data_IF_135073497216
#
_entry.id   IF_135073497216
#
_cell.length_a   1.000
_cell.length_b   1.000
_cell.length_c   1.000
_cell.angle_alpha   90.00
_cell.angle_beta   90.00
_cell.angle_gamma   90.00
#
_symmetry.space_group_name_H-M   'P 1'
#
loop_
_entity.id
_entity.type
_entity.pdbx_description
1 polymer ?
#
# COMPACT_ATOMS: atom_id res chain seq x y z
N UNK A 1 -15.15 -37.16 74.77
CA UNK A 1 -15.03 -36.69 73.73
C UNK A 1 -15.50 -35.49 72.70
N UNK A 2 -14.78 -35.17 72.61
CA UNK A 2 -14.52 -33.63 72.37
C UNK A 2 -16.13 -33.40 70.74
N UNK A 3 -16.66 -32.12 70.50
CA UNK A 3 -16.97 -31.21 69.66
C UNK A 3 -17.71 -30.31 69.82
N UNK A 4 -17.74 -28.99 70.20
CA UNK A 4 -17.50 -27.66 69.41
C UNK A 4 -17.78 -27.01 68.13
N UNK A 5 -18.41 -25.95 68.74
CA UNK A 5 -19.66 -25.30 68.01
C UNK A 5 -19.34 -24.51 66.72
N UNK A 6 -20.25 -24.05 65.82
CA UNK A 6 -19.96 -23.51 64.79
C UNK A 6 -20.64 -22.10 65.06
N UNK A 7 -20.67 -21.23 65.07
CA UNK A 7 -21.29 -19.62 64.84
C UNK A 7 -21.11 -19.64 62.70
N UNK A 8 -22.18 -19.11 62.63
CA UNK A 8 -22.18 -18.31 61.32
C UNK A 8 -21.93 -16.65 61.44
N UNK A 9 -20.97 -17.03 60.85
CA UNK A 9 -20.55 -14.88 60.19
C UNK A 9 -20.71 -14.99 58.79
N UNK A 10 -22.01 -13.67 58.82
CA UNK A 10 -21.73 -13.33 57.57
C UNK A 10 -20.65 -12.47 57.14
N UNK A 11 -19.88 -12.20 56.21
CA UNK A 11 -19.18 -11.63 55.71
C UNK A 11 -20.20 -10.67 54.36
N UNK A 12 -19.94 -9.25 54.50
CA UNK A 12 -20.60 -8.43 53.61
C UNK A 12 -19.12 -8.47 52.59
N UNK A 13 -19.19 -8.82 51.64
CA UNK A 13 -17.81 -8.22 50.32
C UNK A 13 -18.43 -6.87 49.40
N UNK A 14 -18.23 -5.61 50.02
CA UNK A 14 -18.62 -4.59 49.19
C UNK A 14 -17.39 -4.47 48.23
N UNK A 15 -18.08 -5.12 46.92
CA UNK A 15 -16.62 -5.12 45.90
C UNK A 15 -16.32 -3.67 44.89
N UNK A 16 -15.32 -3.00 45.32
CA UNK A 16 -15.06 -1.53 44.66
C UNK A 16 -15.13 -2.05 43.06
N UNK A 17 -16.41 -1.73 42.26
CA UNK A 17 -15.48 -1.78 41.08
C UNK A 17 -15.20 -0.69 40.43
N UNK A 18 -13.64 -0.13 40.81
CA UNK A 18 -13.06 0.52 39.78
C UNK A 18 -12.60 0.13 38.32
N UNK A 19 -13.91 0.79 37.40
CA UNK A 19 -13.57 0.10 36.18
C UNK A 19 -12.21 1.44 35.90
N UNK A 20 -11.17 0.79 34.75
CA UNK A 20 -9.83 1.42 34.47
C UNK A 20 -10.42 1.77 33.15
N UNK A 21 -11.45 3.37 33.32
CA UNK A 21 -11.48 3.79 31.95
C UNK A 21 -10.20 4.13 31.38
N UNK A 22 -9.95 3.42 29.70
CA UNK A 22 -8.86 3.53 29.04
C UNK A 22 -8.71 4.81 28.66
N UNK A 23 -7.54 5.54 29.10
CA UNK A 23 -7.07 6.45 28.87
C UNK A 23 -7.12 7.43 27.41
N UNK A 24 -8.14 7.96 27.17
CA UNK A 24 -8.22 7.93 24.94
C UNK A 24 -6.20 8.82 25.23
N UNK A 25 -6.14 8.08 24.41
CA UNK A 25 -4.65 8.64 23.60
C UNK A 25 -5.10 10.05 22.65
N UNK A 26 -4.18 11.13 23.12
CA UNK A 26 -4.33 12.42 22.56
C UNK A 26 -3.84 12.18 21.18
N UNK A 27 -5.12 12.75 19.94
CA UNK A 27 -4.32 13.29 18.83
C UNK A 27 -2.76 13.66 18.34
N UNK A 28 -1.84 12.38 17.67
CA UNK A 28 -0.61 12.50 17.17
C UNK A 28 -0.65 13.05 15.72
N UNK A 29 -0.34 13.89 15.27
CA UNK A 29 0.73 13.83 13.86
C UNK A 29 2.07 14.10 13.47
N UNK A 30 3.26 13.23 12.59
CA UNK A 30 4.61 13.76 12.68
C UNK A 30 4.62 13.24 11.18
N UNK A 31 5.89 14.33 10.43
CA UNK A 31 6.19 14.26 9.51
C UNK A 31 7.12 14.16 9.04
N UNK A 32 8.08 13.47 8.25
CA UNK A 32 9.59 13.17 8.55
C UNK A 32 10.01 13.15 6.88
N UNK A 33 10.90 13.54 6.55
CA UNK A 33 11.79 13.05 4.99
C UNK A 33 12.28 12.43 5.35
N UNK A 34 12.77 10.92 4.40
CA UNK A 34 13.24 9.66 4.81
C UNK A 34 14.07 9.73 3.39
N UNK A 35 13.81 10.34 2.12
CA UNK A 35 14.63 10.36 0.90
C UNK A 35 14.24 11.44 0.27
N UNK A 36 15.11 12.39 0.06
CA UNK A 36 15.43 13.58 -0.68
C UNK A 36 15.67 13.51 -2.17
N UNK A 37 14.91 14.04 -3.50
CA UNK A 37 15.51 14.15 -4.83
C UNK A 37 16.79 15.00 -4.53
N UNK A 38 17.89 13.77 -5.35
CA UNK A 38 19.38 14.69 -5.43
C UNK A 38 20.25 14.55 -4.16
N UNK A 39 19.61 13.62 -3.75
CA UNK A 39 20.14 13.14 -2.15
C UNK A 39 21.42 11.33 -2.54
N UNK A 40 22.32 11.80 -1.86
CA UNK A 40 23.24 10.35 -2.40
C UNK A 40 23.47 10.64 -3.85
N UNK A 41 23.86 9.41 -4.56
CA UNK A 41 23.80 8.83 -5.89
C UNK A 41 23.01 8.95 -6.79
N UNK A 42 21.79 9.78 -6.82
CA UNK A 42 20.51 9.20 -7.50
C UNK A 42 20.28 11.00 -7.52
N UNK A 43 19.31 10.90 -8.80
CA UNK A 43 18.70 11.98 -8.62
C UNK A 43 17.37 12.08 -8.06
N UNK A 44 16.17 10.78 -7.99
CA UNK A 44 15.46 10.46 -6.88
C UNK A 44 14.95 9.33 -6.40
N UNK A 45 13.68 9.62 -5.90
CA UNK A 45 13.40 8.31 -4.70
C UNK A 45 11.50 8.21 -5.00
N UNK A 46 11.58 7.24 -5.90
CA UNK A 46 9.98 6.75 -6.05
C UNK A 46 9.32 5.35 -5.46
N UNK A 47 8.09 5.10 -5.66
CA UNK A 47 7.33 4.07 -5.36
C UNK A 47 7.47 3.58 -4.51
N UNK A 48 6.71 3.82 -3.09
CA UNK A 48 7.01 3.43 -1.42
C UNK A 48 6.43 2.12 -1.48
N UNK A 49 7.60 0.89 -0.77
CA UNK A 49 6.80 -0.14 0.05
C UNK A 49 7.19 -0.08 1.35
N UNK A 50 5.98 -0.17 2.28
CA UNK A 50 6.16 -0.42 3.79
C UNK A 50 5.57 -1.82 4.45
N UNK A 51 7.08 -2.06 5.41
CA UNK A 51 6.23 -3.31 6.11
C UNK A 51 6.71 -2.60 7.66
N UNK A 52 6.03 -3.27 8.76
CA UNK A 52 6.15 -3.69 9.95
C UNK A 52 6.50 -4.82 10.38
N UNK A 53 7.54 -5.07 10.93
CA UNK A 53 7.79 -6.42 11.31
C UNK A 53 7.38 -7.29 12.35
N UNK A 54 7.57 -8.95 12.40
CA UNK A 54 7.44 -9.72 14.35
C UNK A 54 7.97 -8.86 15.23
N UNK A 55 9.25 -8.26 14.77
CA UNK A 55 10.01 -7.54 16.21
C UNK A 55 8.94 -6.50 16.66
N UNK A 56 8.51 -5.80 17.62
CA UNK A 56 8.23 -5.15 18.34
C UNK A 56 8.73 -3.47 17.70
N UNK A 57 8.30 -2.69 16.66
CA UNK A 57 8.75 -1.49 16.41
C UNK A 57 9.52 -1.22 15.62
N UNK A 58 9.65 -2.95 14.62
CA UNK A 58 10.73 -2.67 13.39
C UNK A 58 9.84 -2.30 12.65
N UNK A 59 10.37 -1.46 11.61
CA UNK A 59 9.77 -0.83 10.52
C UNK A 59 10.94 -0.80 9.14
N UNK A 60 10.46 -1.31 7.73
CA UNK A 60 11.18 -1.26 6.82
C UNK A 60 10.25 -0.51 5.45
N UNK A 61 11.13 0.71 5.21
CA UNK A 61 10.73 1.23 3.91
C UNK A 61 11.65 1.00 2.56
N UNK A 62 11.31 0.74 1.75
CA UNK A 62 11.44 0.18 0.35
C UNK A 62 11.65 1.33 -0.62
N UNK A 63 12.35 1.91 -1.40
CA UNK A 63 11.81 3.09 -2.50
C UNK A 63 12.49 2.60 -3.53
N UNK A 64 12.68 2.51 -4.60
CA UNK A 64 12.67 3.10 -6.04
C UNK A 64 14.40 4.27 -5.96
N UNK A 65 15.70 4.25 -6.55
CA UNK A 65 16.44 4.97 -6.45
C UNK A 65 16.58 5.24 -8.01
N UNK A 66 16.62 6.45 -8.85
CA UNK A 66 16.46 6.48 -10.32
C UNK A 66 17.18 7.98 -10.62
N UNK A 67 17.92 7.37 -11.63
CA UNK A 67 18.61 8.49 -11.91
C UNK A 67 17.81 10.14 -12.04
N UNK A 68 18.49 10.84 -12.00
CA UNK A 68 17.90 12.02 -12.31
C UNK A 68 17.11 12.48 -13.56
N UNK A 69 17.67 12.23 -14.80
CA UNK A 69 17.11 12.45 -16.12
C UNK A 69 16.90 11.28 -16.79
N UNK A 70 15.94 10.35 -17.87
CA UNK A 70 16.75 10.30 -18.79
C UNK A 70 17.08 11.06 -20.07
N UNK A 71 17.78 10.43 -21.40
CA UNK A 71 18.51 11.46 -21.90
C UNK A 71 17.41 12.19 -23.14
N UNK A 72 16.46 11.91 -22.71
CA UNK A 72 15.15 12.84 -23.19
C UNK A 72 14.46 14.39 -22.34
N UNK A 73 15.28 14.28 -20.75
CA UNK A 73 14.97 15.61 -20.16
C UNK A 73 13.91 15.03 -18.82
N UNK A 74 12.85 13.77 -18.95
CA UNK A 74 12.16 13.54 -17.97
C UNK A 74 12.60 13.46 -16.69
N UNK A 75 12.14 13.63 -15.64
CA UNK A 75 13.02 13.36 -13.74
C UNK A 75 12.28 12.07 -13.90
N UNK A 76 13.06 11.49 -12.88
CA UNK A 76 13.10 10.18 -12.28
C UNK A 76 12.57 8.99 -13.14
N UNK A 77 12.66 9.02 -14.57
CA UNK A 77 11.85 7.96 -15.69
C UNK A 77 12.06 6.49 -14.76
N UNK A 78 10.89 6.03 -15.22
CA UNK A 78 10.19 4.32 -15.19
C UNK A 78 11.65 3.60 -16.13
N UNK A 79 11.84 4.21 -16.82
CA UNK A 79 13.56 3.58 -18.35
C UNK A 79 14.92 3.30 -17.48
N UNK A 80 15.18 4.72 -16.90
CA UNK A 80 16.10 4.71 -16.38
C UNK A 80 16.62 3.50 -15.55
N UNK A 81 17.82 3.54 -15.32
CA UNK A 81 18.87 2.26 -14.57
C UNK A 81 17.78 3.23 -13.09
N UNK A 82 17.75 1.67 -12.44
CA UNK A 82 16.70 1.90 -11.07
C UNK A 82 16.90 0.84 -10.13
N UNK A 83 17.37 1.36 -8.90
CA UNK A 83 18.03 0.21 -7.79
C UNK A 83 17.00 0.60 -6.89
N UNK A 84 16.58 -0.46 -6.20
CA UNK A 84 15.46 -0.30 -4.57
C UNK A 84 16.75 -0.63 -3.83
N UNK A 85 16.61 0.89 -2.35
CA UNK A 85 16.91 0.91 -0.99
C UNK A 85 16.08 0.24 -0.29
N UNK A 86 16.56 0.87 1.19
CA UNK A 86 15.96 0.50 2.36
C UNK A 86 16.10 1.61 2.95
N UNK A 87 15.74 2.13 4.14
CA UNK A 87 15.64 2.24 5.35
C UNK A 87 15.14 1.60 6.14
N UNK A 88 16.00 1.19 7.52
CA UNK A 88 15.61 0.51 9.18
C UNK A 88 15.25 1.21 10.06
N UNK A 89 14.11 1.28 10.56
CA UNK A 89 13.86 1.61 12.17
C UNK A 89 13.53 0.55 12.84
N UNK A 90 14.00 0.67 14.36
CA UNK A 90 13.79 0.30 15.32
C UNK A 90 12.86 0.80 16.63
N UNK A 91 12.52 1.68 16.53
CA UNK A 91 11.54 2.42 17.72
C UNK A 91 10.08 3.06 16.85
N UNK A 92 9.24 2.50 15.76
CA UNK A 92 8.08 2.76 15.43
C UNK A 92 8.51 3.88 14.27
N UNK A 93 9.43 3.89 14.01
CA UNK A 93 10.09 5.25 12.51
C UNK A 93 9.97 6.10 12.95
N UNK A 94 10.38 6.78 14.74
CA UNK A 94 10.75 7.64 14.84
C UNK A 94 12.55 7.80 14.51
N UNK A 95 13.28 7.19 14.26
CA UNK A 95 14.90 7.45 13.52
C UNK A 95 15.45 6.20 12.82
N UNK A 96 16.13 6.43 11.94
CA UNK A 96 16.30 5.67 10.90
C UNK A 96 17.71 5.50 10.55
N UNK A 97 17.67 4.23 10.16
CA UNK A 97 19.19 3.59 10.05
C UNK A 97 19.61 4.39 8.43
N UNK A 98 20.84 4.87 8.04
CA UNK A 98 21.13 5.30 6.99
C UNK A 98 20.84 4.38 5.81
N UNK A 99 20.85 4.73 4.58
CA UNK A 99 20.34 3.89 3.14
C UNK A 99 21.02 3.05 2.99
N UNK A 100 20.40 2.04 2.84
CA UNK A 100 20.86 0.71 2.38
C UNK A 100 20.39 0.34 0.80
N UNK A 101 21.51 0.01 0.16
CA UNK A 101 21.22 -0.47 -1.31
C UNK A 101 20.91 -2.36 -1.04
N UNK A 102 19.42 -2.59 -1.48
CA UNK A 102 18.84 -3.71 -1.08
C UNK A 102 19.09 -4.56 -2.55
N UNK A 103 18.95 -3.96 -3.84
CA UNK A 103 19.29 -4.75 -4.79
C UNK A 103 19.82 -3.28 -6.27
N UNK A 104 21.03 -4.03 -6.28
CA UNK A 104 21.64 -3.40 -6.97
C UNK A 104 21.25 -3.70 -8.76
N UNK A 105 21.48 -2.15 -9.37
CA UNK A 105 21.11 -2.69 -10.89
C UNK A 105 22.07 -2.36 -11.77
N UNK A 106 22.64 -2.68 -12.99
CA UNK A 106 23.74 -2.58 -13.60
C UNK A 106 23.31 -2.54 -15.28
N UNK A 107 22.63 -1.45 -15.92
CA UNK A 107 22.46 -1.52 -17.34
C UNK A 107 20.87 -2.50 -17.07
N UNK A 108 19.91 -1.91 -16.21
CA UNK A 108 18.71 -2.71 -15.88
C UNK A 108 17.41 -1.53 -15.36
N UNK A 109 16.21 -1.49 -15.39
CA UNK A 109 15.40 -0.95 -14.60
C UNK A 109 14.74 -2.15 -13.47
N UNK A 110 15.06 -1.85 -12.11
CA UNK A 110 14.51 -2.87 -11.44
C UNK A 110 13.42 -1.47 -10.52
N UNK A 111 12.34 -2.48 -11.02
CA UNK A 111 11.58 -1.32 -9.91
C UNK A 111 9.86 -2.10 -9.33
N UNK A 112 9.32 -1.16 -9.13
CA UNK A 112 7.63 -1.69 -8.34
C UNK A 112 7.77 -2.70 -7.22
N UNK A 113 8.90 -2.37 -6.14
CA UNK A 113 9.32 -2.51 -5.04
C UNK A 113 7.56 -3.24 -4.11
N UNK A 114 7.81 -4.29 -3.84
CA UNK A 114 6.24 -5.18 -2.99
C UNK A 114 7.30 -6.04 -1.84
N UNK A 115 6.79 -5.77 -0.43
CA UNK A 115 7.30 -6.34 0.81
C UNK A 115 5.99 -7.19 1.03
N UNK A 116 6.26 -8.36 1.68
CA UNK A 116 5.37 -8.93 1.92
C UNK A 116 5.79 -10.11 3.46
N UNK A 117 5.45 -10.10 4.47
CA UNK A 117 5.89 -10.91 5.59
C UNK A 117 5.25 -11.72 6.05
N UNK A 118 5.66 -13.22 5.63
CA UNK A 118 5.23 -14.09 6.24
C UNK A 118 5.55 -14.47 7.88
N UNK A 119 4.40 -13.83 8.28
CA UNK A 119 4.58 -13.70 10.03
C UNK A 119 4.66 -15.19 10.71
N UNK A 120 4.59 -16.29 10.40
CA UNK A 120 5.09 -17.49 10.88
C UNK A 120 6.13 -18.35 10.53
N UNK A 121 6.81 -17.85 9.85
CA UNK A 121 8.47 -18.07 9.63
C UNK A 121 9.11 -16.43 10.22
N UNK A 122 8.72 -15.54 10.33
CA UNK A 122 9.53 -14.23 10.18
C UNK A 122 10.24 -13.38 8.99
N UNK A 123 10.31 -14.43 7.69
CA UNK A 123 10.78 -14.39 6.72
C UNK A 123 9.87 -12.91 5.95
N UNK A 124 10.87 -12.30 5.28
CA UNK A 124 10.34 -10.60 4.90
C UNK A 124 10.58 -10.92 3.44
N UNK A 125 9.90 -11.12 2.37
CA UNK A 125 10.18 -11.46 0.85
C UNK A 125 9.92 -10.02 0.00
N UNK A 126 10.81 -9.62 -0.48
CA UNK A 126 10.77 -8.36 -1.28
C UNK A 126 10.84 -8.56 -2.62
N UNK A 127 9.06 -8.71 -3.36
CA UNK A 127 9.01 -8.79 -4.87
C UNK A 127 9.62 -7.67 -5.54
N UNK A 128 10.26 -7.54 -6.59
CA UNK A 128 10.34 -6.87 -7.94
C UNK A 128 10.20 -6.97 -9.43
N UNK A 129 10.28 -6.15 -10.58
CA UNK A 129 10.23 -6.63 -11.74
C UNK A 129 11.68 -5.74 -12.52
N UNK A 130 12.23 -6.65 -13.02
CA UNK A 130 13.49 -6.10 -13.87
C UNK A 130 13.11 -6.06 -15.49
N UNK A 131 13.96 -5.11 -15.72
CA UNK A 131 13.70 -5.06 -17.26
C UNK A 131 15.42 -4.25 -17.69
N UNK A 132 15.39 -4.07 -19.43
CA UNK A 132 16.48 -3.82 -19.88
C UNK A 132 16.56 -1.95 -19.31
N UNK A 133 17.99 -1.68 -19.48
CA UNK A 133 18.04 0.03 -19.25
C UNK A 133 19.21 0.20 -20.11
N UNK A 134 19.16 1.30 -20.93
CA UNK A 134 17.88 2.29 -20.97
C UNK A 134 16.81 1.35 -21.62
N UNK A 135 15.65 1.68 -20.95
CA UNK A 135 14.57 1.11 -21.51
C UNK A 135 14.23 1.82 -23.32
N UNK A 136 13.81 1.25 -23.89
CA UNK A 136 13.01 1.35 -25.21
C UNK A 136 11.42 1.84 -24.44
N UNK A 137 10.63 2.49 -25.57
CA UNK A 137 9.04 2.12 -25.09
C UNK A 137 8.80 0.78 -24.70
N UNK A 138 8.23 0.24 -23.94
CA UNK A 138 7.72 -1.25 -23.39
C UNK A 138 9.01 -2.19 -23.24
N UNK A 139 9.95 -1.96 -23.06
CA UNK A 139 11.44 -2.67 -22.37
C UNK A 139 11.11 -2.48 -21.08
N UNK A 140 10.61 -2.04 -20.23
CA UNK A 140 10.70 -2.24 -18.74
C UNK A 140 9.85 -2.97 -17.90
N UNK A 141 9.97 -3.69 -17.13
CA UNK A 141 9.31 -4.84 -16.31
C UNK A 141 8.78 -5.81 -17.17
N UNK A 142 9.76 -6.78 -17.52
CA UNK A 142 9.48 -8.24 -18.31
C UNK A 142 9.35 -8.99 -17.41
N UNK A 143 10.50 -9.28 -16.15
CA UNK A 143 10.85 -10.26 -15.62
C UNK A 143 10.28 -10.11 -14.13
N UNK A 144 10.34 -11.45 -13.18
CA UNK A 144 9.94 -10.60 -11.63
C UNK A 144 10.74 -11.23 -11.09
N UNK A 145 11.10 -10.98 -9.70
CA UNK A 145 12.51 -11.61 -8.89
C UNK A 145 11.62 -11.11 -7.67
N UNK A 146 12.22 -11.89 -6.14
CA UNK A 146 12.75 -11.76 -4.96
C UNK A 146 13.53 -11.80 -4.37
N UNK A 147 14.03 -11.06 -3.60
CA UNK A 147 14.96 -11.12 -2.82
C UNK A 147 14.54 -11.52 -1.14
N UNK A 148 14.97 -12.15 0.05
CA UNK A 148 14.28 -12.25 1.25
C UNK A 148 15.33 -12.18 2.12
N UNK A 149 14.74 -11.41 3.32
CA UNK A 149 15.42 -11.31 4.61
C UNK A 149 15.05 -12.58 5.48
N UNK A 150 15.63 -13.10 6.12
CA UNK A 150 15.29 -14.05 7.69
C UNK A 150 16.24 -13.77 8.73
N UNK A 151 16.54 -12.18 8.96
CA UNK A 151 17.33 -11.50 9.84
C UNK A 151 16.28 -10.10 10.11
N UNK A 152 15.08 -9.93 10.17
CA UNK A 152 14.64 -9.19 10.26
C UNK A 152 15.23 -7.62 9.56
N UNK A 153 15.33 -8.19 8.13
CA UNK A 153 15.54 -7.15 6.90
C UNK A 153 17.42 -6.59 7.31
N UNK A 154 18.45 -6.72 8.25
CA UNK A 154 19.09 -6.64 8.11
C UNK A 154 20.22 -7.27 6.79
N UNK A 155 19.97 -8.33 6.39
CA UNK A 155 20.93 -8.84 5.30
C UNK A 155 19.81 -9.16 4.49
N UNK A 156 19.80 -9.71 2.82
CA UNK A 156 19.16 -9.82 1.76
C UNK A 156 19.98 -10.66 1.02
N UNK A 157 18.88 -11.81 0.95
CA UNK A 157 19.69 -13.24 -0.38
C UNK A 157 19.50 -12.27 -1.74
N UNK A 158 21.02 -13.57 -2.83
CA UNK A 158 20.56 -12.56 -3.91
C UNK A 158 18.92 -12.77 -4.65
N UNK A 159 18.63 -12.47 -5.50
CA UNK A 159 17.58 -12.32 -6.39
C UNK A 159 17.08 -13.53 -6.57
N UNK A 160 16.04 -14.15 -6.66
CA UNK A 160 15.57 -15.72 -7.56
C UNK A 160 14.54 -14.94 -8.52
N UNK A 161 14.96 -15.60 -9.43
CA UNK A 161 13.75 -15.51 -10.78
C UNK A 161 12.28 -16.22 -10.47
N UNK A 162 11.27 -15.63 -10.71
CA UNK A 162 10.15 -16.25 -10.49
C UNK A 162 9.01 -16.11 -11.47
N UNK A 163 9.64 -15.64 -13.24
CA UNK A 163 9.18 -15.13 -14.26
C UNK A 163 8.65 -15.90 -14.81
N UNK A 164 8.78 -17.29 -14.91
CA UNK A 164 7.90 -18.39 -15.45
C UNK A 164 6.72 -18.71 -14.86
N UNK A 165 6.78 -18.59 -13.34
CA UNK A 165 5.32 -18.57 -12.57
C UNK A 165 4.60 -17.12 -12.58
N UNK A 166 5.12 -16.18 -12.75
CA UNK A 166 4.90 -15.07 -12.40
C UNK A 166 3.93 -14.29 -13.64
N UNK A 167 4.86 -14.75 -14.47
CA UNK A 167 4.46 -13.71 -15.69
C UNK A 167 3.84 -14.71 -16.83
N UNK A 168 2.92 -14.41 -17.53
CA UNK A 168 2.30 -14.90 -18.68
C UNK A 168 3.23 -14.74 -20.40
N UNK A 169 3.54 -16.01 -20.87
CA UNK A 169 5.11 -15.90 -21.68
C UNK A 169 4.31 -14.98 -22.45
N UNK A 170 2.77 -14.48 -23.37
CA UNK A 170 2.42 -13.30 -23.90
C UNK A 170 2.34 -12.37 -23.41
N UNK A 171 2.31 -12.38 -22.49
CA UNK A 171 2.24 -10.77 -21.56
C UNK A 171 3.90 -10.42 -21.99
N UNK A 172 3.18 -8.59 -22.23
CA UNK A 172 4.10 -7.53 -22.63
C UNK A 172 5.20 -6.72 -21.88
N UNK A 173 4.21 -7.04 -19.99
CA UNK A 173 4.85 -6.16 -18.61
C UNK A 173 3.96 -7.33 -17.25
N UNK A 174 4.89 -7.21 -16.54
CA UNK A 174 4.50 -7.50 -15.22
C UNK A 174 4.93 -6.59 -13.95
N UNK A 175 4.35 -6.49 -13.11
CA UNK A 175 4.63 -5.60 -12.19
C UNK A 175 3.89 -6.20 -10.97
N UNK A 176 4.38 -6.09 -9.51
CA UNK A 176 4.71 -6.54 -8.52
C UNK A 176 4.24 -5.56 -7.09
N UNK A 177 2.93 -5.53 -7.44
CA UNK A 177 2.70 -4.32 -6.24
C UNK A 177 2.64 -2.79 -7.46
N UNK A 178 2.68 -1.89 -6.95
CA UNK A 178 3.92 -1.43 -5.70
C UNK A 178 3.29 -1.78 -4.52
N UNK A 179 3.60 -1.27 -3.08
CA UNK A 179 3.08 -1.33 -1.87
C UNK A 179 3.18 -2.82 -0.72
N UNK A 180 2.63 -3.10 -0.49
CA UNK A 180 2.39 -4.15 -0.12
C UNK A 180 1.83 -5.45 0.36
N UNK A 181 2.49 -6.86 -0.16
CA UNK A 181 1.69 -8.02 0.17
C UNK A 181 0.84 -8.39 1.38
N UNK A 182 -0.23 -9.31 1.37
CA UNK A 182 -0.19 -9.60 3.14
C UNK A 182 -0.09 -11.05 3.29
N UNK A 183 0.22 -11.81 4.29
CA UNK A 183 -0.11 -12.88 4.76
C UNK A 183 -1.73 -13.35 5.00
N UNK A 184 -2.67 -14.17 4.71
CA UNK A 184 -4.28 -14.56 4.93
C UNK A 184 -4.02 -15.05 6.28
N UNK A 185 -4.90 -15.42 7.12
CA UNK A 185 -4.95 -16.51 8.18
C UNK A 185 -4.69 -17.89 7.79
N UNK A 186 -5.31 -17.86 6.73
CA UNK A 186 -4.93 -19.37 5.75
C UNK A 186 -3.38 -19.92 6.29
N UNK A 187 -2.22 -18.60 6.39
CA UNK A 187 -1.04 -18.94 6.02
C UNK A 187 -0.75 -18.46 5.07
N UNK A 188 -1.27 -18.52 3.69
CA UNK A 188 -0.84 -18.04 2.18
C UNK A 188 -0.37 -16.42 2.42
N UNK A 189 1.19 -16.16 1.40
CA UNK A 189 1.10 -15.34 1.29
C UNK A 189 0.33 -14.53 -0.17
N UNK A 190 -0.09 -13.40 -0.09
CA UNK A 190 -0.81 -13.19 -1.21
C UNK A 190 -0.35 -11.24 -1.67
N UNK A 191 0.40 -11.44 -2.95
CA UNK A 191 0.88 -10.35 -3.18
C UNK A 191 0.25 -9.66 -4.72
N UNK A 192 -0.25 -8.43 -4.61
CA UNK A 192 -1.17 -7.76 -5.68
C UNK A 192 0.25 -7.45 -6.85
N UNK A 193 -0.50 -8.27 -7.95
CA UNK A 193 0.47 -7.50 -9.31
C UNK A 193 -0.75 -6.86 -10.66
N UNK A 194 0.66 -6.46 -11.47
CA UNK A 194 -0.63 -6.32 -12.78
C UNK A 194 0.21 -6.92 -14.20
N UNK A 195 -0.38 -7.78 -14.96
CA UNK A 195 -0.02 -8.18 -16.03
C UNK A 195 -0.32 -7.39 -17.42
N UNK A 196 0.14 -7.47 -18.37
CA UNK A 196 -0.17 -6.67 -19.89
C UNK A 196 -0.23 -7.83 -20.96
N UNK A 197 -1.37 -8.06 -21.49
CA UNK A 197 -1.17 -8.40 -22.88
C UNK A 197 -2.31 -7.99 -23.53
N UNK A 198 -2.40 -7.15 -24.56
CA UNK A 198 -3.03 -6.14 -24.59
C UNK A 198 -3.68 -4.98 -24.45
N UNK A 199 -4.19 -4.86 -23.04
CA UNK A 199 -4.65 -4.40 -21.86
C UNK A 199 -3.68 -4.60 -20.44
N UNK A 200 -3.99 -3.72 -19.84
CA UNK A 200 -2.99 -3.87 -18.40
C UNK A 200 -4.69 -4.60 -17.61
N UNK A 201 -4.05 -5.76 -17.00
CA UNK A 201 -5.02 -6.16 -15.61
C UNK A 201 -4.40 -6.38 -14.35
N UNK A 202 -5.09 -6.66 -13.38
CA UNK A 202 -4.37 -6.48 -11.81
C UNK A 202 -4.57 -8.28 -11.80
N UNK A 203 -4.16 -8.73 -11.36
CA UNK A 203 -4.00 -10.44 -10.45
C UNK A 203 -3.00 -10.60 -9.21
N UNK A 204 -3.01 -11.61 -8.72
CA UNK A 204 -2.26 -11.77 -7.66
C UNK A 204 -1.42 -12.86 -7.87
N UNK A 205 -0.13 -13.04 -7.23
CA UNK A 205 0.53 -13.69 -6.81
C UNK A 205 0.56 -14.20 -5.59
N UNK A 206 0.64 -15.71 -5.41
CA UNK A 206 0.76 -16.07 -3.64
C UNK A 206 1.86 -17.37 -3.78
N UNK A 207 1.70 -17.63 -2.69
CA UNK A 207 2.48 -18.73 -1.93
C UNK A 207 1.59 -19.77 -0.86
N UNK A 208 1.56 -20.72 -0.82
CA UNK A 208 0.52 -21.51 -0.10
C UNK A 208 1.95 -22.60 1.45
N UNK A 209 3.01 -22.23 1.01
CA UNK A 209 4.49 -22.92 1.36
C UNK A 209 5.45 -22.16 2.12
N UNK A 210 4.92 -21.22 2.17
CA UNK A 210 5.67 -19.87 3.04
C UNK A 210 7.04 -19.47 2.24
N UNK A 211 6.52 -19.40 0.77
CA UNK A 211 7.87 -18.54 -0.28
C UNK A 211 8.81 -19.71 -1.07
N UNK A 212 8.40 -21.08 -0.76
CA UNK A 212 9.11 -22.07 -1.64
C UNK A 212 8.80 -22.05 -2.88
N UNK A 213 7.66 -22.12 -3.09
CA UNK A 213 6.83 -21.87 -4.45
C UNK A 213 5.73 -20.77 -4.67
N UNK A 214 5.91 -20.39 -5.60
CA UNK A 214 4.96 -19.11 -6.32
C UNK A 214 4.13 -19.59 -7.57
N UNK A 215 3.02 -19.09 -7.49
CA UNK A 215 1.65 -19.03 -8.26
C UNK A 215 1.18 -18.23 -8.23
N UNK A 216 0.29 -17.98 -9.67
CA UNK A 216 -0.56 -16.73 -9.90
C UNK A 216 -2.21 -17.14 -9.72
N UNK A 217 -2.76 -16.24 -9.57
CA UNK A 217 -4.54 -16.40 -9.79
C UNK A 217 -4.83 -16.51 -11.43
N UNK A 218 -6.30 -15.93 -11.17
CA UNK A 218 -6.67 -15.91 -12.84
C UNK A 218 -6.67 -14.26 -12.72
N UNK A 219 -6.37 -13.51 -13.90
CA UNK A 219 -6.53 -12.29 -14.08
C UNK A 219 -7.77 -11.67 -13.73
N UNK A 220 -8.04 -10.54 -13.09
CA UNK A 220 -9.22 -9.70 -13.02
C UNK A 220 -9.97 -9.24 -13.73
N UNK A 221 -10.33 -9.87 -15.09
CA UNK A 221 -11.00 -9.25 -16.16
C UNK A 221 -12.41 -9.19 -15.88
N UNK A 222 -13.18 -7.51 -16.01
CA UNK A 222 -14.23 -7.67 -15.66
C UNK A 222 -15.38 -8.96 -16.08
N UNK A 223 -16.47 -8.97 -15.52
CA UNK A 223 -17.58 -9.80 -15.45
C UNK A 223 -16.91 -11.14 -15.30
N UNK A 224 -16.15 -11.58 -15.33
CA UNK A 224 -15.45 -13.21 -15.36
C UNK A 224 -13.99 -13.21 -14.75
N UNK A 225 -13.73 -13.71 -14.12
CA UNK A 225 -12.32 -14.37 -13.32
C UNK A 225 -12.50 -15.17 -14.63
N UNK A 226 -11.64 -15.31 -15.55
CA UNK A 226 -10.45 -16.95 -16.25
C UNK A 226 -9.84 -16.98 -16.28
N UNK A 227 -9.12 -18.23 -16.13
CA UNK A 227 -8.39 -18.82 -15.55
C UNK A 227 -7.34 -19.67 -16.63
N UNK A 228 -6.20 -20.04 -16.68
CA UNK A 228 -5.13 -19.40 -17.74
C UNK A 228 -5.19 -19.99 -19.15
N UNK A 229 -5.53 -19.71 -19.61
CA UNK A 229 -5.45 -19.75 -21.50
C UNK A 229 -6.60 -19.22 -22.28
N UNK A 230 -6.62 -18.02 -21.83
CA UNK A 230 -8.02 -17.15 -21.92
C UNK A 230 -7.55 -16.45 -23.82
N UNK A 231 -7.59 -16.97 -24.89
CA UNK A 231 -7.72 -17.46 -26.02
C UNK A 231 -8.49 -15.69 -26.39
N UNK A 232 -8.29 -14.53 -26.86
CA UNK A 232 -8.49 -13.79 -27.03
C UNK A 232 -9.34 -13.89 -28.29
N UNK A 233 -10.84 -13.70 -28.72
CA UNK A 233 -11.64 -13.44 -29.58
C UNK A 233 -10.98 -12.18 -29.86
N UNK A 234 -10.40 -12.61 -31.72
CA UNK A 234 -10.24 -11.73 -32.86
C UNK A 234 -11.00 -10.35 -32.14
N UNK A 235 -10.42 -9.42 -31.98
CA UNK A 235 -11.08 -8.24 -32.50
C UNK A 235 -10.66 -8.18 -33.48
N UNK A 236 -11.60 -7.38 -34.25
CA UNK A 236 -11.46 -6.71 -35.91
C UNK A 236 -10.47 -5.68 -35.88
N UNK A 237 -9.95 -5.32 -37.11
CA UNK A 237 -8.53 -4.56 -37.36
C UNK A 237 -8.61 -2.73 -36.47
N UNK A 238 -9.34 -2.56 -35.86
CA UNK A 238 -9.46 -1.34 -34.96
C UNK A 238 -10.17 -1.62 -33.25
N UNK A 239 -9.54 -1.89 -32.54
CA UNK A 239 -10.01 -1.13 -31.43
C UNK A 239 -9.18 -0.70 -29.85
N UNK A 240 -9.54 0.46 -29.83
CA UNK A 240 -8.46 1.35 -28.64
C UNK A 240 -9.47 2.37 -27.71
N UNK A 241 -10.10 2.01 -26.92
CA UNK A 241 -10.52 3.00 -25.12
C UNK A 241 -11.06 2.21 -24.61
N UNK A 242 -12.14 0.99 -24.59
CA UNK A 242 -12.58 0.27 -23.84
C UNK A 242 -12.61 -1.10 -24.21
N UNK A 243 -11.82 -1.78 -23.17
CA UNK A 243 -11.95 -3.37 -22.95
C UNK A 243 -12.50 -2.92 -21.84
N UNK A 244 -13.12 -4.10 -21.65
CA UNK A 244 -13.98 -5.27 -20.41
C UNK A 244 -12.82 -6.08 -19.56
N UNK A 245 -11.35 -5.80 -20.11
CA UNK A 245 -10.30 -5.97 -19.14
C UNK A 245 -8.97 -5.05 -18.51
N UNK A 246 -9.53 -3.59 -18.61
CA UNK A 246 -8.49 -2.19 -18.24
C UNK A 246 -9.49 -1.69 -17.53
N UNK A 247 -10.27 -2.72 -16.33
CA UNK A 247 -10.52 -1.58 -15.35
C UNK A 247 -10.14 -1.24 -13.88
N UNK A 248 -8.99 -2.43 -13.98
CA UNK A 248 -7.92 -1.20 -12.70
C UNK A 248 -6.62 -1.61 -13.37
N UNK A 249 -5.73 -1.67 -12.04
CA UNK A 249 -4.20 -1.79 -12.62
C UNK A 249 -3.89 -2.09 -10.83
N UNK A 250 -2.80 -1.57 -10.08
CA UNK A 250 -2.15 -0.92 -9.17
C UNK A 250 -3.06 -1.12 -8.37
N UNK A 251 -2.78 -1.81 -7.39
CA UNK A 251 -3.84 -2.11 -6.10
C UNK A 251 -3.43 -3.31 -4.92
N UNK A 252 -3.95 -2.41 -3.91
CA UNK A 252 -3.75 -3.12 -2.35
C UNK A 252 -5.12 -4.44 -2.56
N UNK A 253 -4.54 -5.64 -1.09
CA UNK A 253 -5.80 -5.92 -0.82
C UNK A 253 -5.12 -6.12 1.25
N UNK A 254 -6.96 -6.78 1.23
CA UNK A 254 -6.59 -7.05 2.44
C UNK A 254 -7.50 -7.86 3.25
N UNK A 255 -7.67 -8.53 4.20
CA UNK A 255 -8.63 -9.73 5.08
C UNK A 255 -9.48 -8.97 5.61
N UNK A 256 -10.75 -9.63 5.05
CA UNK A 256 -11.84 -9.14 6.17
C UNK A 256 -12.15 -10.30 7.09
N UNK A 257 -12.98 -9.52 8.15
CA UNK A 257 -13.07 -10.18 9.32
C UNK A 257 -13.95 -11.77 8.79
N UNK A 258 -15.19 -11.37 7.75
CA UNK A 258 -15.25 -12.46 7.05
C UNK A 258 -14.93 -13.34 6.48
N UNK A 259 -13.50 -13.69 6.46
CA UNK A 259 -12.43 -14.14 5.72
C UNK A 259 -12.41 -13.62 3.71
N UNK A 260 -13.52 -12.87 3.71
CA UNK A 260 -13.27 -12.36 2.10
C UNK A 260 -11.80 -11.29 2.34
N UNK A 261 -11.44 -11.82 0.87
CA UNK A 261 -10.13 -10.47 0.57
C UNK A 261 -10.51 -9.62 -0.36
N UNK A 262 -10.78 -8.03 0.50
CA UNK A 262 -10.91 -6.70 -0.43
C UNK A 262 -9.86 -6.53 -1.06
N UNK A 263 -10.33 -6.00 -2.10
CA UNK A 263 -9.07 -5.36 -3.41
C UNK A 263 -9.26 -4.24 -3.37
N UNK A 264 -8.70 -3.04 -3.15
CA UNK A 264 -8.57 -1.85 -3.60
C UNK A 264 -8.03 -1.32 -4.48
N UNK A 265 -8.36 -0.48 -5.62
CA UNK A 265 -7.32 0.01 -6.91
C UNK A 265 -7.57 1.13 -7.31
N UNK A 266 -6.73 2.07 -8.03
CA UNK A 266 -6.15 2.57 -9.37
C UNK A 266 -7.07 1.84 -10.17
N UNK A 267 -8.19 3.13 -10.53
CA UNK A 267 -9.00 2.49 -11.65
C UNK A 267 -8.48 3.52 -13.05
N UNK A 268 -8.97 2.25 -14.05
CA UNK A 268 -8.43 2.56 -15.54
C UNK A 268 -9.24 3.16 -16.29
N UNK A 269 -10.52 3.42 -15.63
CA UNK A 269 -11.73 3.91 -17.55
C UNK A 269 -12.26 5.24 -16.51
N UNK A 270 -11.55 6.41 -16.20
CA UNK A 270 -11.52 7.77 -15.95
C UNK A 270 -12.35 7.96 -14.86
N UNK A 271 -12.89 7.16 -14.47
CA UNK A 271 -13.91 7.22 -13.25
C UNK A 271 -13.89 8.30 -12.35
N UNK A 272 -12.85 8.54 -11.88
CA UNK A 272 -12.09 9.07 -11.06
C UNK A 272 -12.92 8.66 -9.35
N UNK A 273 -12.91 7.50 -9.40
CA UNK A 273 -12.77 7.04 -8.08
C UNK A 273 -12.10 5.52 -7.20
N UNK A 274 -11.44 5.10 -6.22
CA UNK A 274 -11.36 4.09 -6.61
C UNK A 274 -11.69 2.49 -6.58
N UNK A 275 -11.75 1.73 -7.25
CA UNK A 275 -11.94 0.32 -7.58
C UNK A 275 -12.47 -0.91 -6.79
N UNK A 276 -13.19 -1.68 -6.49
CA UNK A 276 -12.62 -2.18 -5.41
C UNK A 276 -13.47 -3.50 -5.96
N UNK A 277 -13.50 -5.02 -5.26
CA UNK A 277 -14.00 -6.41 -5.52
C UNK A 277 -13.30 -7.06 -4.47
N UNK A 278 -13.97 -8.40 -4.36
CA UNK A 278 -14.03 -8.92 -3.10
C UNK A 278 -13.82 -10.53 -3.64
N UNK A 279 -13.01 -11.07 -3.20
CA UNK A 279 -12.33 -12.74 -3.37
C UNK A 279 -13.16 -13.60 -2.03
N UNK A 280 -13.79 -14.89 -2.62
CA UNK A 280 -13.92 -15.38 -1.64
C UNK A 280 -13.34 -16.89 -1.53
N UNK A 281 -11.90 -16.88 -1.66
CA UNK A 281 -11.23 -17.69 -2.27
C UNK A 281 -9.66 -17.44 -1.75
N UNK A 282 -9.54 -16.91 -0.98
CA UNK A 282 -7.74 -16.17 -0.80
C UNK A 282 -7.24 -15.61 -1.83
N UNK A 283 -7.96 -14.90 -2.84
CA UNK A 283 -7.28 -14.24 -3.87
C UNK A 283 -7.46 -14.87 -5.37
N UNK A 284 -7.83 -16.07 -5.51
CA UNK A 284 -8.10 -16.52 -6.78
C UNK A 284 -9.21 -16.07 -7.67
N UNK A 285 -9.89 -16.13 -6.97
CA UNK A 285 -11.62 -15.57 -8.40
C UNK A 285 -11.65 -13.93 -7.50
N UNK A 286 -12.47 -13.43 -8.31
CA UNK A 286 -12.59 -12.04 -7.44
C UNK A 286 -14.31 -11.70 -8.07
N UNK A 287 -15.19 -11.09 -7.61
CA UNK A 287 -16.29 -10.85 -8.20
C UNK A 287 -15.98 -9.73 -9.00
N UNK A 288 -17.39 -9.03 -9.29
CA UNK A 288 -17.05 -8.13 -10.61
C UNK A 288 -16.65 -6.84 -9.93
N UNK A 289 -15.75 -6.02 -10.44
CA UNK A 289 -15.40 -4.25 -10.09
C UNK A 289 -16.48 -3.79 -10.00
N UNK A 290 -16.35 -2.90 -8.73
CA UNK A 290 -17.07 -1.78 -9.01
C UNK A 290 -16.21 -1.06 -8.07
N UNK A 291 -16.70 0.46 -7.67
CA UNK A 291 -16.29 1.73 -7.51
C UNK A 291 -16.54 2.37 -6.15
N UNK A 292 -15.62 2.94 -5.24
CA UNK A 292 -16.21 3.56 -4.27
C UNK A 292 -16.70 4.94 -4.43
N UNK A 293 -18.01 6.05 -4.22
CA UNK A 293 -18.07 7.27 -4.39
C UNK A 293 -17.76 7.62 -3.76
N UNK A 294 -17.38 7.28 -2.15
CA UNK A 294 -16.92 7.91 -0.96
C UNK A 294 -15.18 8.00 -1.30
N UNK A 295 -14.53 7.71 -2.47
CA UNK A 295 -13.22 6.95 -2.15
C UNK A 295 -12.83 7.76 -3.77
N UNK A 296 -13.26 9.55 -3.74
CA UNK A 296 -12.60 10.25 -5.07
C UNK A 296 -10.83 9.92 -5.16
N UNK A 297 -10.43 9.95 -6.15
CA UNK A 297 -9.09 8.99 -6.34
C UNK A 297 -8.30 9.65 -7.24
N UNK A 298 -7.43 9.79 -7.57
CA UNK A 298 -6.35 9.56 -9.01
C UNK A 298 -5.52 8.82 -9.52
N UNK A 299 -5.52 8.57 -10.48
CA UNK A 299 -4.69 7.64 -11.10
C UNK A 299 -3.78 7.19 -10.94
N UNK A 300 -3.53 6.46 -9.75
CA UNK A 300 -2.19 6.74 -8.64
C UNK A 300 -2.58 5.39 -8.12
N UNK A 301 -1.37 4.63 -7.47
CA UNK A 301 -2.09 3.73 -6.62
C UNK A 301 -2.44 4.39 -5.21
N UNK A 302 -2.92 3.94 -4.24
CA UNK A 302 -2.84 3.60 -2.38
C UNK A 302 -2.47 3.34 -1.79
N UNK A 303 -2.75 3.29 -0.61
CA UNK A 303 -2.01 2.27 0.76
C UNK A 303 -3.07 1.82 1.46
N UNK A 304 -3.62 0.14 2.00
CA UNK A 304 -4.41 -0.29 2.38
C UNK A 304 -4.13 -0.81 3.55
N UNK A 305 -4.69 -0.82 4.92
CA UNK A 305 -4.16 -1.20 6.43
C UNK A 305 -5.57 -1.81 7.41
N UNK A 306 -5.10 -2.29 7.91
CA UNK A 306 -5.91 -2.44 9.23
C UNK A 306 -5.93 -2.03 10.53
N UNK A 307 -6.16 -1.13 11.27
CA UNK A 307 -6.07 -0.97 12.70
C UNK A 307 -5.76 -2.37 13.27
N UNK A 308 -5.09 -2.65 13.96
CA UNK A 308 -5.11 -3.66 15.46
C UNK A 308 -6.14 -3.35 16.13
N UNK A 309 -6.59 -4.79 16.76
CA UNK A 309 -7.64 -4.98 17.89
C UNK A 309 -9.81 -3.85 17.26
N UNK A 310 -9.08 -3.04 16.42
CA UNK A 310 -9.95 -2.19 15.70
C UNK A 310 -10.66 -3.09 14.62
N UNK A 311 -12.10 -3.07 14.12
CA UNK A 311 -12.67 -3.27 12.99
C UNK A 311 -12.54 -2.10 12.00
N UNK A 312 -11.36 -1.68 11.91
CA UNK A 312 -11.13 0.12 11.10
C UNK A 312 -10.42 -0.35 10.08
N UNK A 313 -10.49 0.06 8.90
CA UNK A 313 -9.86 0.01 7.29
C UNK A 313 -9.69 1.26 7.40
N UNK A 314 -8.26 1.57 6.63
CA UNK A 314 -7.55 2.66 6.41
C UNK A 314 -7.10 2.53 5.18
N UNK A 315 -7.23 3.62 3.98
CA UNK A 315 -7.01 4.11 2.79
C UNK A 315 -6.63 5.17 2.48
N UNK A 316 -5.07 5.57 2.34
CA UNK A 316 -4.18 6.65 1.65
C UNK A 316 -4.61 6.57 0.07
N UNK A 317 -4.20 7.62 -0.49
CA UNK A 317 -4.47 7.85 -1.80
C UNK A 317 -4.52 10.12 -2.44
N UNK A 318 -3.74 9.91 -2.92
CA UNK A 318 -4.16 11.41 -3.54
C UNK A 318 -5.63 11.71 -3.63
N UNK A 319 -6.20 12.89 -4.05
CA UNK A 319 -7.29 13.70 -4.56
C UNK A 319 -7.66 14.55 -5.51
N UNK A 320 -8.81 14.98 -5.91
CA UNK A 320 -8.55 15.84 -6.78
C UNK A 320 -9.02 17.23 -6.61
N UNK A 321 -8.59 18.83 -7.18
CA UNK A 321 -8.71 19.50 -6.97
C UNK A 321 -10.19 19.85 -7.74
N UNK A 322 -11.10 20.17 -7.27
CA UNK A 322 -12.09 20.90 -8.29
C UNK A 322 -12.45 21.96 -8.34
N UNK A 323 -12.36 22.62 -10.02
CA UNK A 323 -12.67 24.10 -10.01
C UNK A 323 -13.85 24.42 -10.93
N UNK A 324 -14.93 25.18 -10.29
CA UNK A 324 -16.28 25.34 -11.09
C UNK A 324 -16.62 23.63 -11.29
N UNK A 325 -16.82 22.81 -10.65
CA UNK A 325 -17.70 21.64 -10.58
C UNK A 325 -16.75 20.97 -11.62
N UNK A 326 -15.74 21.29 -12.14
CA UNK A 326 -15.03 20.23 -13.36
C UNK A 326 -13.43 20.08 -12.62
N UNK A 327 -13.21 18.58 -12.90
CA UNK A 327 -11.75 18.10 -12.37
C UNK A 327 -10.71 19.92 -13.41
N UNK A 328 -10.06 20.40 -12.70
CA UNK A 328 -8.98 21.04 -13.37
C UNK A 328 -7.99 19.85 -14.05
N UNK A 329 -7.24 19.84 -15.30
CA UNK A 329 -6.49 19.95 -15.79
C UNK A 329 -6.36 18.38 -16.71
N UNK A 330 -7.94 17.73 -16.02
CA UNK A 330 -7.85 16.28 -16.29
C UNK A 330 -7.70 15.20 -15.59
N UNK A 331 -8.23 13.60 -15.45
CA UNK A 331 -7.96 12.94 -14.22
C UNK A 331 -6.44 12.16 -14.38
N UNK A 332 -5.92 12.49 -15.73
CA UNK A 332 -4.17 11.89 -15.60
C UNK A 332 -3.38 13.22 -14.45
N UNK A 333 -3.18 14.73 -14.47
CA UNK A 333 -2.74 15.29 -13.85
C UNK A 333 -2.71 16.01 -12.49
N UNK A 334 -3.60 15.36 -11.52
CA UNK A 334 -3.44 15.99 -10.63
C UNK A 334 -3.57 15.03 -9.15
N UNK A 335 -1.97 14.14 -9.08
CA UNK A 335 -1.63 13.49 -7.92
C UNK A 335 -1.61 14.64 -6.93
N UNK A 336 -2.59 15.30 -5.92
CA UNK A 336 -2.22 16.11 -4.88
C UNK A 336 -2.77 15.84 -3.68
N UNK A 337 -3.12 16.58 -2.72
CA UNK A 337 -3.75 16.62 -1.62
C UNK A 337 -3.65 15.02 -1.33
N UNK A 338 -3.07 14.18 -0.44
CA UNK A 338 -2.56 13.01 0.27
C UNK A 338 -3.67 13.07 1.16
N UNK A 339 -4.49 11.93 1.29
CA UNK A 339 -5.53 11.99 2.06
C UNK A 339 -5.93 10.58 2.63
N UNK A 340 -6.14 10.50 3.84
CA UNK A 340 -6.26 9.36 4.77
C UNK A 340 -8.34 9.39 4.64
N UNK A 341 -8.41 7.86 4.29
CA UNK A 341 -9.78 7.72 4.67
C UNK A 341 -10.11 6.68 5.41
N UNK A 342 -11.14 6.48 6.21
CA UNK A 342 -11.51 5.11 7.49
C UNK A 342 -12.96 4.64 6.91
N UNK A 343 -12.83 3.12 7.21
CA UNK A 343 -13.92 2.67 7.25
C UNK A 343 -14.02 1.65 8.52
N UNK A 344 -15.38 1.45 9.07
CA UNK A 344 -15.96 0.98 10.22
C UNK A 344 -16.87 -0.15 10.07
N UNK A 345 -17.18 -0.18 8.78
CA UNK A 345 -17.73 -1.51 7.99
C UNK A 345 -17.17 -2.22 7.26
N UNK A 346 -15.88 -2.59 7.34
CA UNK A 346 -15.20 -3.73 6.65
C UNK A 346 -15.02 -3.36 5.11
N UNK A 347 -15.31 -1.95 4.96
CA UNK A 347 -14.79 -1.28 3.58
C UNK A 347 -16.08 -1.02 2.73
N UNK A 348 -17.26 -0.80 3.40
CA UNK A 348 -18.74 -0.94 2.96
C UNK A 348 -18.63 0.57 2.22
N UNK A 349 -18.80 1.14 3.62
CA UNK A 349 -18.43 2.96 3.43
C UNK A 349 -17.21 3.61 4.04
N UNK A 350 -16.79 4.77 3.83
CA UNK A 350 -15.70 5.35 4.06
C UNK A 350 -16.40 7.08 4.49
N UNK A 351 -16.93 6.94 6.05
CA UNK A 351 -17.57 8.42 6.16
C UNK A 351 -16.50 9.78 6.64
N UNK A 352 -15.29 8.95 6.98
CA UNK A 352 -14.19 10.01 7.72
C UNK A 352 -12.63 10.21 6.61
N UNK A 353 -12.40 10.97 6.15
CA UNK A 353 -11.16 11.24 5.29
C UNK A 353 -10.52 12.68 6.11
N UNK A 354 -9.19 12.36 6.36
CA UNK A 354 -8.27 13.66 7.12
C UNK A 354 -7.00 14.08 5.71
N UNK A 355 -6.88 15.21 5.64
CA UNK A 355 -5.89 15.49 4.67
C UNK A 355 -4.59 14.97 5.21
N UNK A 356 -3.59 14.10 4.75
CA UNK A 356 -1.81 13.81 5.16
C UNK A 356 -0.83 14.73 4.50
N UNK A 357 -1.44 15.42 3.81
CA UNK A 357 -0.03 16.15 2.90
C UNK A 357 -0.93 17.31 1.74
N UNK A 358 -0.90 18.43 1.79
CA UNK A 358 -1.39 19.58 1.03
C UNK A 358 -0.42 19.89 -0.24
N UNK A 359 -1.12 19.62 -1.51
CA UNK A 359 -0.10 20.28 -2.51
C UNK A 359 0.14 18.73 -3.01
N UNK A 360 1.43 18.82 -3.66
CA UNK A 360 2.02 17.56 -5.08
C UNK A 360 2.07 16.68 -3.79
N UNK A 361 1.58 15.46 -4.49
CA UNK A 361 1.74 14.03 -3.83
C UNK A 361 1.05 12.81 -4.37
N UNK A 362 1.84 11.71 -4.69
CA UNK A 362 1.76 10.90 -5.72
C UNK A 362 1.27 9.15 -4.86
N UNK A 363 2.04 8.20 -5.16
CA UNK A 363 2.36 7.15 -4.71
C UNK A 363 2.53 7.07 -2.93
N UNK A 364 1.63 6.10 -1.99
CA UNK A 364 1.67 6.04 -1.09
C UNK A 364 1.10 4.62 -0.21
N UNK A 365 1.81 4.17 0.67
CA UNK A 365 1.87 2.47 1.62
C UNK A 365 1.41 2.93 2.68
N UNK A 366 0.88 1.78 3.58
CA UNK A 366 0.24 2.23 4.62
C UNK A 366 0.59 0.88 5.74
N UNK A 367 1.26 1.09 6.53
CA UNK A 367 1.17 0.22 7.82
C UNK A 367 1.02 0.69 9.13
N UNK A 368 0.77 -0.20 10.28
CA UNK A 368 0.18 -0.20 11.28
C UNK A 368 0.88 -0.79 12.74
N UNK A 369 1.59 -0.01 13.30
CA UNK A 369 2.27 -0.81 14.59
C UNK A 369 1.21 -1.58 15.87
N UNK A 370 2.27 -2.09 16.38
CA UNK A 370 1.06 -3.07 17.50
C UNK A 370 0.22 -2.31 18.57
N UNK A 371 0.80 -0.88 18.98
CA UNK A 371 0.09 0.07 19.55
C UNK A 371 -1.22 0.61 18.59
N UNK A 372 -1.31 0.60 17.40
CA UNK A 372 -2.32 1.13 16.62
C UNK A 372 -1.48 2.53 15.84
N UNK A 373 -0.14 3.16 16.23
CA UNK A 373 0.33 4.06 15.66
C UNK A 373 0.05 3.67 14.08
N UNK A 374 -0.16 4.42 13.19
CA UNK A 374 -0.48 4.64 11.83
C UNK A 374 0.99 5.43 10.96
N UNK A 375 1.41 4.31 10.01
CA UNK A 375 2.61 4.99 9.16
C UNK A 375 1.94 4.86 7.81
N UNK A 376 2.35 6.02 7.19
CA UNK A 376 1.76 6.76 6.04
C UNK A 376 3.58 6.62 4.61
N UNK A 377 4.05 6.18 4.20
CA UNK A 377 5.11 6.01 3.47
C UNK A 377 4.37 6.59 1.80
N UNK A 378 5.20 7.58 1.61
CA UNK A 378 4.90 8.76 0.20
C UNK A 378 5.47 10.08 -0.31
N UNK A 379 4.88 9.47 -1.67
CA UNK A 379 6.19 10.68 -2.86
C UNK A 379 5.10 12.05 -2.70
N UNK A 380 5.64 12.95 -2.25
CA UNK A 380 5.42 14.36 -1.78
C UNK A 380 6.23 15.50 -2.21
N UNK A 381 5.98 16.68 -2.50
CA UNK A 381 6.96 17.85 -2.34
C UNK A 381 5.86 18.96 -2.37
N UNK A 382 6.54 20.41 -2.04
CA UNK A 382 5.90 21.77 -2.44
C UNK A 382 5.06 21.95 -3.94
N UNK A 383 6.63 21.98 -4.95
CA UNK A 383 5.91 22.08 -6.23
C UNK A 383 5.88 20.74 -6.87
N UNK A 384 6.57 19.96 -6.56
CA UNK A 384 6.65 18.77 -7.82
C UNK A 384 6.44 17.67 -6.78
N UNK A 385 5.69 16.64 -7.16
CA UNK A 385 4.91 14.95 -6.29
C UNK A 385 6.67 14.31 -6.00
N UNK A 386 7.71 14.73 -6.58
CA UNK A 386 8.50 13.22 -6.57
C UNK A 386 9.79 14.08 -5.79
N UNK A 387 9.87 15.30 -4.73
CA UNK A 387 10.95 16.17 -4.66
C UNK A 387 11.13 15.21 -3.01
N UNK A 388 10.65 14.90 -2.77
CA UNK A 388 10.82 13.67 -1.33
C UNK A 388 9.50 12.37 -1.14
N UNK A 389 10.53 11.40 -0.99
CA UNK A 389 9.71 10.39 0.13
C UNK A 389 9.34 10.53 1.22
N UNK A 390 8.66 10.54 2.19
CA UNK A 390 8.11 11.31 3.13
C UNK A 390 7.28 10.17 4.67
N UNK A 391 7.53 10.03 5.40
CA UNK A 391 6.52 9.36 6.45
C UNK A 391 5.53 10.31 7.49
N UNK A 392 4.48 10.22 7.42
CA UNK A 392 3.66 10.44 7.96
C UNK A 392 3.43 9.52 9.33
N UNK A 393 3.72 9.52 10.75
CA UNK A 393 3.18 9.13 11.61
C UNK A 393 1.95 9.94 12.36
N UNK A 394 0.37 8.90 12.34
CA UNK A 394 -0.17 9.47 13.49
C UNK A 394 -1.18 8.50 14.08
N UNK A 395 -2.45 8.74 14.89
CA UNK A 395 -3.03 7.69 15.17
C UNK A 395 -4.57 7.99 15.17
N UNK A 396 -5.85 7.68 15.32
CA UNK A 396 -7.02 7.15 14.84
C UNK A 396 -7.59 8.64 15.94
N UNK A 397 -7.21 8.85 16.56
CA UNK A 397 -7.81 10.27 17.41
C UNK A 397 -7.31 11.62 16.87
N UNK A 398 -6.62 11.07 16.19
CA UNK A 398 -5.84 12.41 14.94
C UNK A 398 -7.00 12.35 13.73
N UNK A 399 -6.86 10.69 12.94
CA UNK A 399 -7.81 10.82 11.85
C UNK A 399 -9.53 11.70 12.09
N UNK A 400 -9.63 11.27 13.44
CA UNK A 400 -11.10 11.80 13.89
C UNK A 400 -11.19 12.75 14.32
N UNK A 401 -10.97 13.78 14.54
CA UNK A 401 -10.73 14.64 15.30
C UNK A 401 -11.33 15.93 14.51
N UNK A 402 -12.04 15.99 14.35
CA UNK A 402 -12.91 17.40 13.82
C UNK A 402 -11.83 18.56 13.24
N UNK A 403 -12.46 18.90 12.03
CA UNK A 403 -11.32 20.24 11.83
C UNK A 403 -11.67 21.29 13.04
N UNK A 404 -11.23 21.82 13.15
CA UNK A 404 -11.66 23.54 14.43
C UNK A 404 -12.65 24.11 13.23
N UNK A 405 -13.66 24.29 13.64
CA UNK A 405 -14.33 25.29 12.52
C UNK A 405 -13.98 26.48 12.97
N UNK A 406 -14.28 27.29 11.87
CA UNK A 406 -13.99 29.21 11.86
C UNK A 406 -14.46 29.58 12.99
N UNK A 407 -14.97 28.76 13.78
CA UNK A 407 -15.92 29.38 14.54
C UNK A 407 -15.73 29.19 16.12
N UNK A 408 -15.02 28.17 16.00
CA UNK A 408 -13.94 27.63 17.51
C UNK A 408 -12.46 28.25 17.68
N UNK A 409 -12.31 29.60 16.71
CA UNK A 409 -11.15 30.46 16.58
C UNK A 409 -11.49 31.34 17.87
N UNK A 410 -10.60 31.54 19.05
CA UNK A 410 -10.29 32.59 19.94
C UNK A 410 -10.83 33.56 19.32
N UNK A 411 -12.01 34.75 18.82
CA UNK A 411 -11.70 35.73 18.18
C UNK A 411 -10.50 36.68 18.95
N UNK A 412 -9.58 37.48 18.54
CA UNK A 412 -9.16 38.65 18.46
C UNK A 412 -9.20 39.61 19.79
N UNK A 413 -10.23 39.38 19.84
CA UNK A 413 -11.26 40.14 20.41
C UNK A 413 -11.22 39.82 22.21
N UNK A 414 -11.00 38.77 22.49
CA UNK A 414 -11.01 38.14 23.89
C UNK A 414 -9.31 38.13 24.32
N UNK A 415 -8.25 38.92 23.70
CA UNK A 415 -7.35 39.29 24.00
C UNK A 415 -6.71 40.12 23.72
N UNK A 416 -7.67 41.33 24.84
CA UNK A 416 -7.28 42.76 25.50
C UNK A 416 -8.25 43.10 26.59
#
# INVERSE_FOLDING_TARGET
>A
MIRLLGLVSLLWCAGYGAGIAAEKTAPSMQHQVLFRAGEGDYGGYRIPSLLVTNTPQTVLVFAEAREALDGFGVPFPDRAVTEIVMRRSVDGGHTWSERQVVVKSENVTTGNPCAVLDRQTGTIFLLFCRGVAPAKAGETNKTAHFIKSTDDGLTWSVPVDITSVAKGKDWKHIFTGPGHGIQLRSGRLLVPCVGQYGVQFSYMLYSDDHGKSWRRSAALTGEKTLDPGVTWLKLGKKPLRYSPGNVSDECDVIELADGRVYFNARSRLEVGYRAFAYSRDGGLHWSKVKFHLQLPGSVVDGGLARLPRENVLLMSRPTYQFKNGMTYGGIWSHRRNLTISVSFDEGQTWPVSRLIHKGPSAYSDLAVLPDGQVLCFYEAGEEFRYESMRLARFNLAWIQERPLSSADTPSTKDLK
#
